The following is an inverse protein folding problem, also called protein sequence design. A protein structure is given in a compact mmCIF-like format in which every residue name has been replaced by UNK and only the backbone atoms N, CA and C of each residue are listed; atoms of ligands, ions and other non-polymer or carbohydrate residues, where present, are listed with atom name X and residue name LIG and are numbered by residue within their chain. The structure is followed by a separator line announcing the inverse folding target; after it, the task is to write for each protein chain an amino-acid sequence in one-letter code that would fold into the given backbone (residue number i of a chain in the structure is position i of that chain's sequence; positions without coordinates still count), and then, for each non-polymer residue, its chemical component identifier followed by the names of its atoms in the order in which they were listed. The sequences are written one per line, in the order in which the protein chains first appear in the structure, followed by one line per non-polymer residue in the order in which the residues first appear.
data_IF_526660722130
#
_entry.id   IF_526660722130
#
_cell.length_a   1.000
_cell.length_b   1.000
_cell.length_c   1.000
_cell.angle_alpha   90.00
_cell.angle_beta   90.00
_cell.angle_gamma   90.00
#
_symmetry.space_group_name_H-M   'P 1'
#
loop_
_entity.id
_entity.type
_entity.pdbx_description
1 polymer ?
#
# COMPACT_ATOMS: atom_id res chain seq x y z
N UNK A 1 -20.30 -4.50 19.19
CA UNK A 1 -20.26 -5.03 18.15
C UNK A 1 -19.90 -4.15 17.43
N UNK A 2 -18.86 -4.03 16.33
CA UNK A 2 -18.52 -2.56 15.86
C UNK A 2 -19.40 -2.42 14.67
N UNK A 3 -19.70 -1.65 14.34
CA UNK A 3 -20.83 -1.02 13.61
C UNK A 3 -19.92 -1.00 11.89
N UNK A 4 -19.40 -2.00 11.61
CA UNK A 4 -18.58 -2.06 10.45
C UNK A 4 -19.26 -2.61 9.23
N UNK A 5 -20.85 -3.39 9.64
CA UNK A 5 -20.82 -4.02 8.87
C UNK A 5 -22.80 -3.78 8.75
N UNK A 6 -22.89 -2.88 7.86
CA UNK A 6 -24.51 -2.89 7.21
C UNK A 6 -25.66 -3.81 7.51
N UNK A 7 -25.81 -4.14 8.39
CA UNK A 7 -26.89 -5.70 8.19
C UNK A 7 -26.44 -7.03 7.40
N UNK A 8 -26.19 -7.80 7.65
CA UNK A 8 -25.24 -9.08 7.64
C UNK A 8 -24.70 -9.60 5.86
N UNK A 9 -24.32 -8.28 5.28
CA UNK A 9 -23.74 -8.43 4.24
C UNK A 9 -22.46 -7.74 4.41
N UNK A 10 -21.61 -8.14 4.10
CA UNK A 10 -20.14 -7.75 4.07
C UNK A 10 -19.71 -6.78 2.82
N UNK A 11 -20.57 -7.24 1.73
CA UNK A 11 -20.40 -6.43 0.36
C UNK A 11 -20.91 -5.09 0.35
N UNK A 12 -20.63 -4.39 -0.80
CA UNK A 12 -21.05 -3.11 -0.47
C UNK A 12 -20.54 -1.96 0.57
N UNK A 13 -19.60 -2.30 1.26
CA UNK A 13 -19.06 -1.87 2.34
C UNK A 13 -17.72 -1.05 2.12
N UNK A 14 -17.01 -0.36 2.72
CA UNK A 14 -15.89 0.24 2.94
C UNK A 14 -14.58 -1.23 3.11
N UNK A 15 -15.14 -1.68 4.06
CA UNK A 15 -14.55 -2.55 4.81
C UNK A 15 -14.00 -4.24 3.91
N UNK A 16 -14.79 -4.10 2.94
CA UNK A 16 -15.13 -4.83 2.04
C UNK A 16 -13.83 -4.87 0.93
N UNK A 17 -13.92 -3.58 0.19
CA UNK A 17 -13.33 -2.85 -1.14
C UNK A 17 -11.23 -3.29 -0.21
N UNK A 18 -11.24 -2.67 0.86
CA UNK A 18 -9.82 -2.70 2.00
C UNK A 18 -9.54 -3.78 2.01
N UNK A 19 -10.43 -4.92 2.54
CA UNK A 19 -9.98 -6.54 2.61
C UNK A 19 -9.59 -6.81 1.14
N UNK A 20 -10.39 -6.64 0.17
CA UNK A 20 -9.74 -7.24 -1.49
C UNK A 20 -8.74 -6.59 -1.84
N UNK A 21 -8.19 -5.68 -1.43
CA UNK A 21 -7.51 -4.39 -2.06
C UNK A 21 -5.88 -5.26 -0.82
N UNK A 22 -6.24 -5.29 0.59
CA UNK A 22 -5.06 -5.75 1.42
C UNK A 22 -4.93 -7.39 0.51
N UNK A 23 -6.07 -7.73 0.42
CA UNK A 23 -5.72 -9.62 -0.14
C UNK A 23 -4.79 -9.42 -1.33
N UNK A 24 -5.15 -8.76 -2.27
CA UNK A 24 -5.04 -8.50 -3.98
C UNK A 24 -3.17 -8.00 -3.71
N UNK A 25 -3.08 -7.18 -2.60
CA UNK A 25 -1.91 -6.30 -3.11
C UNK A 25 -0.70 -7.06 -2.16
N UNK A 26 -1.14 -7.61 -0.93
CA UNK A 26 -0.83 -8.17 0.17
C UNK A 26 0.84 -9.12 -0.46
N UNK A 27 0.80 -9.97 -1.27
CA UNK A 27 2.14 -10.20 -2.00
C UNK A 27 3.45 -9.43 -2.22
N UNK A 28 2.82 -8.39 -2.93
CA UNK A 28 3.81 -6.97 -3.12
C UNK A 28 4.21 -6.39 -1.92
N UNK A 29 3.81 -6.16 -0.49
CA UNK A 29 4.40 -5.94 0.17
C UNK A 29 5.00 -6.99 1.06
N UNK A 30 4.95 -8.13 0.62
CA UNK A 30 5.44 -9.41 1.61
C UNK A 30 7.08 -9.47 0.98
N UNK A 31 6.99 -9.13 -0.13
CA UNK A 31 7.83 -9.69 -0.77
C UNK A 31 9.44 -9.11 -0.73
N UNK A 32 9.52 -7.64 -0.96
CA UNK A 32 10.32 -6.93 -0.54
C UNK A 32 11.12 -7.05 1.03
N UNK A 33 9.55 -6.76 2.01
CA UNK A 33 9.89 -6.95 3.33
C UNK A 33 10.66 -7.85 3.87
N UNK A 34 10.07 -9.76 2.98
CA UNK A 34 10.91 -10.55 2.64
C UNK A 34 12.45 -10.71 2.70
N UNK A 35 12.49 -9.90 1.43
CA UNK A 35 14.31 -9.96 1.02
C UNK A 35 15.06 -8.77 1.94
N UNK A 36 14.67 -7.63 2.62
CA UNK A 36 14.95 -7.17 3.20
C UNK A 36 15.46 -7.77 4.58
N UNK A 37 14.10 -8.08 5.31
CA UNK A 37 15.01 -8.91 6.74
C UNK A 37 15.89 -9.91 6.18
N UNK A 38 15.70 -10.73 5.48
CA UNK A 38 16.63 -12.39 5.31
C UNK A 38 17.77 -11.38 4.79
N UNK A 39 18.38 -10.19 4.39
CA UNK A 39 19.87 -9.66 4.10
C UNK A 39 20.36 -8.96 5.45
N UNK A 40 19.28 -9.34 6.53
CA UNK A 40 19.92 -8.78 7.81
C UNK A 40 20.86 -10.01 8.36
N UNK A 41 22.46 -9.68 9.16
CA UNK A 41 23.06 -10.73 9.56
C UNK A 41 22.29 -11.25 10.81
N UNK A 42 22.26 -12.43 11.02
CA UNK A 42 21.92 -13.06 12.69
C UNK A 42 22.73 -12.66 13.32
N UNK A 43 23.81 -12.12 13.38
CA UNK A 43 24.87 -11.65 14.63
C UNK A 43 24.56 -10.02 15.22
N UNK A 44 23.41 -9.32 13.96
CA UNK A 44 23.51 -8.56 14.31
C UNK A 44 21.89 -8.82 15.86
N UNK A 45 21.21 -9.91 15.52
CA UNK A 45 20.37 -10.53 15.93
C UNK A 45 20.78 -10.52 17.89
N UNK A 46 21.74 -11.17 17.62
CA UNK A 46 22.89 -12.13 18.59
C UNK A 46 22.98 -10.57 19.45
N UNK A 47 24.09 -9.79 19.10
CA UNK A 47 24.48 -8.66 19.51
C UNK A 47 22.95 -7.89 20.29
N UNK A 48 22.42 -7.17 19.36
CA UNK A 48 21.01 -6.88 20.08
C UNK A 48 20.42 -7.70 21.00
N UNK A 49 20.22 -9.00 21.22
CA UNK A 49 20.32 -9.40 22.54
C UNK A 49 21.19 -9.35 23.35
N UNK A 50 22.05 -8.95 23.32
CA UNK A 50 23.43 -9.39 24.38
C UNK A 50 23.04 -7.87 24.94
N UNK A 51 22.95 -6.67 24.33
CA UNK A 51 23.13 -4.98 24.49
C UNK A 51 21.48 -4.79 25.31
N UNK A 52 20.50 -5.59 24.61
CA UNK A 52 18.97 -5.01 24.45
C UNK A 52 18.41 -5.91 25.63
N UNK A 53 18.02 -5.39 27.02
CA UNK A 53 16.91 -6.77 28.11
C UNK A 53 15.70 -6.97 27.44
N UNK A 54 15.04 -6.41 26.51
CA UNK A 54 14.02 -6.81 25.86
C UNK A 54 13.29 -7.07 23.94
N UNK A 55 12.88 -7.89 23.78
CA UNK A 55 13.06 -8.16 22.14
C UNK A 55 12.71 -7.02 21.43
N UNK A 56 11.81 -6.61 22.38
CA UNK A 56 11.33 -5.49 21.52
C UNK A 56 11.96 -4.06 21.35
N UNK A 57 12.69 -4.21 22.27
CA UNK A 57 14.08 -2.84 22.37
C UNK A 57 14.80 -3.30 20.74
N UNK A 58 15.35 -4.49 21.12
CA UNK A 58 15.98 -4.78 19.88
C UNK A 58 15.58 -5.06 18.32
N UNK A 59 14.22 -4.70 17.91
CA UNK A 59 13.47 -4.89 17.03
C UNK A 59 13.46 -3.36 16.43
N UNK A 60 13.11 -2.59 17.88
CA UNK A 60 12.72 -1.32 17.37
C UNK A 60 14.11 -0.38 17.10
N UNK A 61 15.08 -0.97 17.45
CA UNK A 61 16.01 -0.45 17.36
C UNK A 61 17.18 -0.65 16.29
N UNK A 62 17.19 -2.14 15.79
CA UNK A 62 18.23 -3.03 14.79
C UNK A 62 17.51 -3.88 13.81
N UNK A 63 16.43 -4.31 13.95
CA UNK A 63 15.53 -4.90 12.90
C UNK A 63 14.94 -3.73 11.93
N UNK A 64 14.08 -3.16 12.76
CA UNK A 64 13.30 -1.94 12.05
C UNK A 64 13.92 -0.85 11.13
N UNK A 65 14.89 -0.49 11.42
CA UNK A 65 15.76 0.41 10.75
C UNK A 65 16.46 -0.45 10.02
N UNK A 66 16.92 -1.57 10.04
CA UNK A 66 17.71 -2.55 8.65
C UNK A 66 16.32 -2.82 7.71
N UNK A 67 15.74 -2.80 8.42
CA UNK A 67 14.41 -3.64 7.12
C UNK A 67 13.46 -2.68 6.74
N UNK A 68 14.16 -1.24 6.85
CA UNK A 68 12.85 0.18 6.20
C UNK A 68 13.46 0.39 4.48
N UNK A 69 14.22 -0.23 3.44
CA UNK A 69 14.26 -0.28 2.88
C UNK A 69 13.53 -1.01 1.80
N UNK A 70 13.29 -2.31 2.80
CA UNK A 70 11.77 -3.15 2.46
C UNK A 70 10.35 -2.49 2.65
N UNK A 71 10.35 -1.99 3.53
CA UNK A 71 9.23 -1.17 3.97
C UNK A 71 8.79 -0.24 2.90
N UNK A 72 9.84 0.66 2.28
CA UNK A 72 9.67 1.60 1.35
C UNK A 72 9.52 1.12 0.20
N UNK A 73 10.48 0.45 -0.11
CA UNK A 73 9.87 -0.34 -1.23
C UNK A 73 8.34 -1.37 -1.32
N UNK A 74 8.10 -2.20 -0.27
CA UNK A 74 6.96 -2.80 -0.79
C UNK A 74 5.74 -1.62 -0.62
N UNK A 75 6.07 -0.64 0.14
CA UNK A 75 4.67 0.48 0.50
C UNK A 75 4.45 0.82 -0.66
N UNK A 76 5.63 0.80 -1.84
CA UNK A 76 5.45 1.69 -3.58
C UNK A 76 4.69 0.59 -4.28
N UNK A 77 5.39 -0.54 -3.84
CA UNK A 77 5.00 -1.46 -5.09
C UNK A 77 3.00 -1.74 -4.65
N UNK A 78 3.02 -1.65 -3.51
CA UNK A 78 1.45 -1.67 -2.92
C UNK A 78 0.52 -0.68 -3.27
N UNK A 79 1.30 0.40 -3.11
CA UNK A 79 0.30 1.82 -2.58
C UNK A 79 0.25 2.31 -4.44
N UNK A 80 1.40 2.31 -5.55
CA UNK A 80 1.10 2.69 -6.75
C UNK A 80 0.03 1.47 -7.42
N UNK A 81 0.08 0.27 -7.65
CA UNK A 81 -1.34 0.15 -8.54
C UNK A 81 -2.46 -0.04 -7.75
N UNK A 82 -2.56 -0.11 -6.09
CA UNK A 82 -3.88 0.26 -5.66
C UNK A 82 -4.42 1.51 -5.57
N UNK A 83 -3.99 2.82 -5.97
CA UNK A 83 -4.54 4.18 -5.92
C UNK A 83 -5.02 4.05 -7.14
N UNK A 84 -4.61 3.14 -8.30
CA UNK A 84 -5.76 3.25 -9.94
C UNK A 84 -6.46 1.52 -9.62
N UNK A 85 -6.36 1.17 -8.47
CA UNK A 85 -7.33 0.02 -8.24
C UNK A 85 -8.98 0.40 -8.96
N UNK A 86 -9.35 -0.25 -9.92
CA UNK A 86 -10.99 -0.26 -10.16
C UNK A 86 -11.66 -1.65 -10.01
N UNK A 87 -11.18 -2.66 -10.05
CA UNK A 87 -12.08 -3.50 -10.31
C UNK A 87 -12.31 -3.97 -8.46
N UNK A 88 -11.48 -3.79 -7.58
CA UNK A 88 -12.21 -4.37 -6.49
C UNK A 88 -13.28 -3.17 -5.26
N UNK A 89 -13.10 -1.70 -5.74
CA UNK A 89 -13.91 -1.09 -6.00
C UNK A 89 -15.41 -1.10 -6.72
N UNK A 90 -15.38 -1.77 -8.12
CA UNK A 90 -16.72 -2.02 -8.48
C UNK A 90 -16.86 -3.05 -8.30
N UNK A 91 -16.63 -4.51 -7.75
CA UNK A 91 -16.82 -5.98 -7.54
C UNK A 91 -17.19 -5.74 -5.67
N UNK A 92 -16.33 -5.44 -4.85
CA UNK A 92 -17.19 -5.21 -3.46
C UNK A 92 -17.42 -4.03 -2.84
N UNK A 93 -17.55 -2.96 -3.93
CA UNK A 93 -17.81 -1.21 -3.29
C UNK A 93 -19.19 -1.01 -3.70
N UNK A 94 -19.75 0.07 -3.53
CA UNK A 94 -21.29 0.71 -3.61
C UNK A 94 -20.55 1.82 -4.03
N UNK A 95 -21.79 2.46 -4.76
CA UNK A 95 -22.00 3.90 -5.01
C UNK A 95 -21.48 4.83 -4.14
N UNK A 96 -21.33 4.55 -2.87
CA UNK A 96 -20.72 5.64 -1.79
C UNK A 96 -19.04 5.02 -1.84
N UNK A 97 -18.73 4.38 -2.27
CA UNK A 97 -17.10 3.92 -1.77
C UNK A 97 -16.39 3.68 -3.23
N UNK A 98 -17.18 4.15 -4.13
CA UNK A 98 -15.95 4.45 -5.50
C UNK A 98 -14.96 5.48 -5.08
N UNK A 99 -13.93 4.52 -5.80
CA UNK A 99 -13.00 5.14 -5.99
C UNK A 99 -12.12 6.08 -7.36
N UNK A 100 -11.22 5.91 -6.93
CA UNK A 100 -10.59 7.16 -8.61
C UNK A 100 -10.56 6.39 -9.65
N UNK A 101 -10.01 5.38 -9.44
CA UNK A 101 -9.62 4.40 -10.84
C UNK A 101 -11.11 4.30 -11.30
N UNK A 102 -12.22 3.85 -10.96
CA UNK A 102 -13.21 3.36 -11.02
C UNK A 102 -13.59 4.38 -11.88
N UNK A 103 -13.75 5.23 -11.17
CA UNK A 103 -13.97 6.86 -12.08
C UNK A 103 -13.38 6.94 -13.44
N UNK A 104 -12.69 6.87 -13.61
CA UNK A 104 -11.67 7.21 -14.52
C UNK A 104 -12.05 5.79 -15.69
N UNK A 105 -12.17 4.41 -15.07
CA UNK A 105 -12.52 3.78 -16.05
C UNK A 105 -14.19 3.56 -16.41
N UNK A 106 -15.54 4.22 -15.48
CA UNK A 106 -16.13 4.56 -16.05
C UNK A 106 -16.67 5.48 -17.43
N UNK A 107 -15.53 6.64 -17.17
CA UNK A 107 -15.58 7.70 -17.81
C UNK A 107 -15.29 6.92 -19.91
N UNK A 108 -14.04 6.13 -19.52
CA UNK A 108 -13.62 5.78 -20.44
C UNK A 108 -14.42 4.59 -21.43
N UNK A 109 -14.66 3.70 -19.95
CA UNK A 109 -15.28 2.16 -21.17
C UNK A 109 -17.01 2.18 -21.00
N UNK A 110 -17.70 3.30 -20.16
CA UNK A 110 -19.21 3.52 -20.25
C UNK A 110 -19.12 4.90 -21.26
N UNK A 111 -19.32 6.04 -20.25
CA UNK A 111 -19.58 7.20 -21.09
C UNK A 111 -18.67 6.58 -22.30
N UNK A 112 -17.70 6.58 -22.97
CA UNK A 112 -16.46 7.03 -23.61
C UNK A 112 -16.22 8.65 -23.67
N UNK A 113 -16.35 8.84 -23.02
CA UNK A 113 -15.58 10.59 -22.62
C UNK A 113 -14.28 10.20 -22.53
N UNK A 114 -13.42 10.17 -23.43
CA UNK A 114 -12.05 10.38 -23.07
C UNK A 114 -11.38 11.30 -23.21
N UNK A 115 -12.09 12.46 -23.67
CA UNK A 115 -10.92 13.94 -22.69
C UNK A 115 -10.93 13.66 -21.19
N UNK A 116 -12.27 13.34 -20.45
CA UNK A 116 -12.41 13.66 -19.40
C UNK A 116 -11.48 12.50 -18.42
N UNK A 117 -11.86 11.04 -19.71
CA UNK A 117 -11.34 10.39 -18.62
C UNK A 117 -9.86 10.23 -18.78
N UNK A 118 -9.13 11.00 -19.73
CA UNK A 118 -7.77 11.39 -20.01
C UNK A 118 -7.43 12.42 -19.27
N UNK A 119 -7.83 13.44 -18.56
CA UNK A 119 -7.82 14.68 -17.80
C UNK A 119 -7.59 13.94 -16.07
N UNK A 120 -8.59 13.20 -15.99
CA UNK A 120 -8.55 12.48 -14.61
C UNK A 120 -7.58 11.23 -14.14
N UNK A 121 -7.21 10.79 -15.58
CA UNK A 121 -5.91 9.63 -15.27
C UNK A 121 -4.53 10.81 -15.18
N UNK A 122 -4.24 11.52 -15.51
CA UNK A 122 -3.44 12.68 -15.43
C UNK A 122 -3.30 13.29 -14.44
N UNK A 123 -4.07 14.10 -13.78
CA UNK A 123 -4.28 14.26 -12.27
C UNK A 123 -3.87 13.31 -11.46
N UNK A 124 -4.65 12.02 -11.78
CA UNK A 124 -4.56 10.81 -10.58
C UNK A 124 -2.69 10.82 -10.73
N UNK A 125 -1.85 10.39 -12.35
CA UNK A 125 -0.75 9.88 -12.06
C UNK A 125 0.15 11.33 -11.40
N UNK A 126 -0.49 12.40 -11.75
CA UNK A 126 0.47 13.70 -10.96
C UNK A 126 0.47 13.75 -9.51
N UNK A 127 -0.98 13.57 -9.28
CA UNK A 127 -1.39 12.99 -7.78
C UNK A 127 -0.22 11.80 -7.06
N UNK A 128 -0.40 11.12 -8.00
CA UNK A 128 0.66 10.02 -7.29
C UNK A 128 2.30 9.94 -7.23
N UNK A 129 2.70 10.65 -8.01
CA UNK A 129 3.79 10.88 -8.11
C UNK A 129 4.54 11.47 -7.80
N UNK A 130 3.54 12.83 -7.32
CA UNK A 130 3.94 13.97 -6.32
C UNK A 130 4.13 13.31 -4.22
N UNK A 131 2.96 12.55 -4.08
CA UNK A 131 2.79 11.32 -3.11
C UNK A 131 4.11 10.45 -2.93
N UNK A 132 4.65 9.89 -4.08
CA UNK A 132 5.50 8.85 -4.29
C UNK A 132 6.99 10.00 -4.10
N UNK A 133 7.24 10.80 -4.53
CA UNK A 133 8.29 11.52 -4.73
C UNK A 133 8.11 12.19 -3.34
N UNK A 134 7.41 13.01 -2.37
CA UNK A 134 7.87 13.21 -1.26
C UNK A 134 7.81 11.91 0.11
N UNK A 135 7.23 10.91 -0.48
CA UNK A 135 7.28 10.11 0.62
C UNK A 135 9.13 8.98 0.02
N UNK A 136 9.10 8.92 -0.90
CA UNK A 136 11.02 8.85 -0.74
C UNK A 136 11.68 9.65 -0.25
N UNK A 137 11.70 10.68 -0.38
CA UNK A 137 12.71 11.85 -0.48
C UNK A 137 12.55 11.72 1.19
N UNK A 138 11.53 11.85 2.00
CA UNK A 138 11.57 11.24 3.50
C UNK A 138 11.86 10.32 4.26
N UNK A 139 11.93 9.64 3.73
CA UNK A 139 12.00 8.01 3.92
C UNK A 139 14.02 7.49 3.61
N UNK A 140 14.51 8.90 3.49
CA UNK A 140 16.32 8.65 3.61
C UNK A 140 16.45 7.51 2.56
N UNK A 141 15.68 7.82 1.66
CA UNK A 141 16.58 6.30 1.08
C UNK A 141 17.68 6.79 -0.11
N UNK A 142 19.09 7.62 0.46
CA UNK A 142 20.14 7.94 0.20
C UNK A 142 20.84 6.47 -0.32
N UNK A 143 20.50 5.67 -0.31
CA UNK A 143 21.16 4.15 -0.46
C UNK A 143 20.23 3.55 -1.71
N UNK A 144 19.69 3.88 -2.38
CA UNK A 144 18.91 3.28 -3.27
C UNK A 144 19.13 3.75 -4.59
N UNK A 145 20.35 4.49 -4.79
CA UNK A 145 21.03 5.07 -5.75
C UNK A 145 22.90 4.61 -5.70
#
# INVERSE_FOLDING_TARGET
MVGLIDGDKLLGTPLAVITGLTYNFLPFMTLPLYASLDRIDPRLHEAAGDLYSTPWTGFRKVTLPLSMPGVVAGTLLTFIPAAGDYINSQLLGSPSTTMIGQVVAGQFLRVLDYPTAAALSVVLMLTILALVTVYVRRSGTEELL
#
